data_IF_269253319964
#
_entry.id   IF_269253319964
#
_cell.length_a   1.000
_cell.length_b   1.000
_cell.length_c   1.000
_cell.angle_alpha   90.00
_cell.angle_beta   90.00
_cell.angle_gamma   90.00
#
_symmetry.space_group_name_H-M   'P 1'
#
loop_
_entity.id
_entity.type
_entity.pdbx_description
1 polymer ?
#
# COMPACT_ATOMS: atom_id res chain seq x y z
N UNK A 1 4.39 -35.25 11.68
CA UNK A 1 4.25 -34.56 12.50
C UNK A 1 5.02 -33.41 11.18
N UNK A 2 3.95 -33.38 9.76
CA UNK A 2 4.76 -32.17 9.31
C UNK A 2 3.97 -30.90 9.34
N UNK A 3 5.47 -30.28 9.17
CA UNK A 3 4.82 -28.60 9.51
C UNK A 3 3.64 -27.84 8.78
N UNK A 4 2.80 -27.35 9.15
CA UNK A 4 1.66 -26.69 8.70
C UNK A 4 2.47 -25.55 8.06
N UNK A 5 2.50 -26.00 6.77
CA UNK A 5 3.26 -25.09 5.81
C UNK A 5 2.29 -23.99 5.29
N UNK A 6 1.94 -23.12 5.74
CA UNK A 6 1.19 -21.96 5.30
C UNK A 6 1.08 -21.88 3.85
N UNK A 7 0.14 -22.38 2.96
CA UNK A 7 -0.05 -22.41 1.57
C UNK A 7 0.68 -21.28 0.82
N UNK A 8 1.56 -21.61 -0.03
CA UNK A 8 2.21 -20.58 -0.58
C UNK A 8 1.55 -19.22 -1.15
N UNK A 9 2.04 -18.31 -0.48
CA UNK A 9 1.60 -16.89 -0.15
C UNK A 9 1.42 -16.85 -1.83
N UNK A 10 -0.06 -16.75 -2.15
CA UNK A 10 -0.37 -17.09 -3.45
C UNK A 10 0.66 -15.42 -4.39
N UNK A 11 0.71 -15.83 -5.37
CA UNK A 11 1.68 -14.96 -6.36
C UNK A 11 0.45 -13.59 -6.14
N UNK A 12 1.80 -12.03 -6.29
CA UNK A 12 0.74 -11.10 -5.63
C UNK A 12 0.03 -10.91 -7.43
N UNK A 13 -1.41 -10.12 -7.13
CA UNK A 13 -2.35 -10.24 -8.31
C UNK A 13 -1.49 -9.07 -9.77
N UNK A 14 -1.70 -9.70 -10.66
CA UNK A 14 -0.73 -8.58 -12.01
C UNK A 14 -2.40 -7.13 -11.96
N UNK A 15 -2.92 -7.22 -11.84
CA UNK A 15 -4.12 -6.13 -12.09
C UNK A 15 -4.93 -6.08 -11.12
N UNK A 16 -5.36 -4.84 -10.42
CA UNK A 16 -6.20 -4.68 -9.16
C UNK A 16 -7.56 -3.54 -9.05
N UNK A 17 -8.80 -4.21 -9.96
CA UNK A 17 -9.45 -2.96 -10.15
C UNK A 17 -10.56 -2.37 -8.47
N UNK A 18 -10.44 -1.42 -8.59
CA UNK A 18 -11.10 -0.70 -7.55
C UNK A 18 -12.73 -0.93 -7.28
N UNK A 19 -13.07 -1.89 -6.41
CA UNK A 19 -14.77 -2.28 -6.12
C UNK A 19 -15.16 -1.31 -5.21
N UNK A 20 -14.43 -0.75 -3.92
CA UNK A 20 -14.96 -0.43 -2.82
C UNK A 20 -13.36 0.45 -2.45
N UNK A 21 -13.78 1.45 -1.20
CA UNK A 21 -12.91 2.16 -0.60
C UNK A 21 -12.19 1.15 0.14
N UNK A 22 -10.67 0.63 -0.16
CA UNK A 22 -9.90 -0.69 0.71
C UNK A 22 -9.93 -2.09 0.37
N UNK A 23 -10.85 -2.33 -0.61
CA UNK A 23 -11.06 -3.08 -1.59
C UNK A 23 -11.09 -3.00 -2.87
N UNK A 24 -10.42 -4.08 -3.67
CA UNK A 24 -9.84 -4.04 -4.82
C UNK A 24 -10.56 -5.76 -5.36
N UNK A 25 -10.55 -5.73 -6.89
CA UNK A 25 -10.80 -7.22 -7.52
C UNK A 25 -9.62 -7.53 -8.39
N UNK A 26 -9.17 -8.62 -8.46
CA UNK A 26 -7.52 -9.28 -9.63
C UNK A 26 -8.26 -9.72 -10.40
N UNK A 27 -7.51 -10.18 -11.52
CA UNK A 27 -7.48 -10.45 -12.92
C UNK A 27 -8.61 -12.19 -12.45
N UNK A 28 -8.61 -12.77 -11.61
CA UNK A 28 -9.16 -13.93 -11.43
C UNK A 28 -10.29 -13.83 -10.71
N UNK A 29 -10.79 -12.49 -10.13
CA UNK A 29 -12.24 -12.10 -9.62
C UNK A 29 -12.16 -11.89 -8.29
N UNK A 30 -10.85 -12.40 -7.62
CA UNK A 30 -10.69 -12.90 -6.08
C UNK A 30 -10.85 -10.98 -5.52
N UNK A 31 -11.44 -10.81 -4.62
CA UNK A 31 -10.92 -9.73 -3.93
C UNK A 31 -9.71 -9.27 -2.79
N UNK A 32 -9.56 -8.37 -2.63
CA UNK A 32 -8.32 -7.87 -2.25
C UNK A 32 -8.57 -6.87 -1.35
N UNK A 33 -8.45 -6.68 0.16
CA UNK A 33 -8.21 -5.67 1.20
C UNK A 33 -6.57 -5.75 1.26
N UNK A 34 -6.64 -3.96 0.53
CA UNK A 34 -5.56 -2.91 0.13
C UNK A 34 -5.32 -1.90 1.91
N UNK A 35 -4.25 -2.01 2.23
CA UNK A 35 -3.92 -0.98 3.53
C UNK A 35 -2.84 -0.32 2.84
N UNK A 36 -2.96 0.83 2.65
CA UNK A 36 -2.07 1.95 2.10
C UNK A 36 -1.14 3.08 3.88
N UNK A 37 0.48 2.10 3.18
CA UNK A 37 0.93 2.99 4.44
C UNK A 37 1.82 4.33 3.87
N UNK A 38 1.47 5.15 4.19
CA UNK A 38 1.98 6.82 3.66
C UNK A 38 2.68 6.86 4.68
N UNK A 39 3.88 6.87 3.88
CA UNK A 39 4.93 7.72 4.85
C UNK A 39 5.17 8.88 4.56
N UNK A 40 4.91 9.78 5.22
CA UNK A 40 5.87 11.14 4.69
C UNK A 40 6.76 11.64 5.69
N UNK A 41 7.98 11.75 4.36
CA UNK A 41 9.31 12.29 5.17
C UNK A 41 9.07 13.21 5.81
N UNK A 42 8.43 13.87 6.46
CA UNK A 42 7.85 15.03 7.24
C UNK A 42 9.29 15.04 9.05
N UNK A 43 10.43 14.85 8.62
CA UNK A 43 11.24 14.82 9.85
C UNK A 43 12.05 14.96 10.13
N UNK A 44 13.27 15.63 8.70
CA UNK A 44 14.16 16.28 8.84
C UNK A 44 14.26 17.71 8.19
N UNK A 45 13.87 18.65 8.86
CA UNK A 45 14.05 20.08 9.34
C UNK A 45 14.59 20.20 10.65
N UNK A 46 15.65 19.63 10.95
CA UNK A 46 16.35 20.21 12.22
C UNK A 46 16.70 21.61 12.61
N UNK A 47 16.50 22.04 13.05
CA UNK A 47 16.96 23.88 13.81
C UNK A 47 16.37 24.91 13.59
N UNK A 48 16.16 25.63 14.77
CA UNK A 48 16.13 26.73 15.37
C UNK A 48 14.53 27.89 14.56
N UNK A 49 13.82 28.26 15.49
CA UNK A 49 13.02 29.04 15.32
C UNK A 49 11.81 29.06 16.09
N UNK A 50 11.41 29.11 17.49
CA UNK A 50 10.04 29.73 17.77
C UNK A 50 9.18 28.77 18.56
N UNK A 51 8.94 29.20 19.25
CA UNK A 51 7.61 28.56 20.44
C UNK A 51 6.74 29.07 20.25
N UNK A 52 5.46 29.11 19.56
CA UNK A 52 4.28 29.67 18.74
C UNK A 52 3.55 28.81 17.70
N UNK A 53 2.62 27.99 17.84
CA UNK A 53 1.74 26.97 17.76
C UNK A 53 1.72 27.06 16.03
N UNK A 54 1.72 25.51 15.82
CA UNK A 54 0.56 24.34 15.63
C UNK A 54 1.53 22.87 15.23
N UNK A 55 0.43 22.42 16.27
CA UNK A 55 1.03 21.10 16.33
C UNK A 55 0.50 20.38 14.60
N UNK A 56 1.38 19.70 13.71
CA UNK A 56 1.50 18.96 12.91
C UNK A 56 1.10 17.67 13.79
N UNK A 57 0.11 17.24 14.75
CA UNK A 57 -0.44 15.57 15.00
C UNK A 57 -0.63 15.34 13.44
N UNK A 58 -0.03 14.82 13.05
CA UNK A 58 0.80 13.60 11.92
C UNK A 58 0.47 12.17 12.37
N UNK A 59 -1.49 11.97 12.21
CA UNK A 59 -1.73 10.99 12.93
C UNK A 59 -0.68 9.94 11.43
N UNK A 60 -0.23 8.87 12.00
CA UNK A 60 0.06 7.97 10.17
C UNK A 60 -1.43 7.31 9.92
N UNK A 61 -2.31 8.48 9.23
CA UNK A 61 -3.58 7.83 8.67
C UNK A 61 -3.45 7.15 8.06
N UNK A 62 -2.98 5.43 7.94
CA UNK A 62 -3.56 4.28 7.70
C UNK A 62 -4.85 4.85 6.41
N UNK A 63 -4.51 5.99 5.15
CA UNK A 63 -5.70 6.50 4.74
C UNK A 63 -5.97 5.49 3.55
N UNK A 64 -7.03 4.97 3.50
CA UNK A 64 -7.70 4.26 2.96
C UNK A 64 -8.44 4.75 1.58
N UNK A 65 -9.07 6.26 2.27
CA UNK A 65 -8.91 6.98 1.38
C UNK A 65 -8.02 8.10 0.28
N UNK A 66 -8.02 7.60 -0.89
CA UNK A 66 -7.08 8.02 -1.82
C UNK A 66 -6.29 6.69 -2.41
N UNK A 67 -6.75 5.60 -2.37
CA UNK A 67 -6.28 4.69 -3.34
C UNK A 67 -6.52 5.14 -5.07
N UNK A 68 -5.75 4.80 -5.78
CA UNK A 68 -5.96 4.41 -7.16
C UNK A 68 -6.97 3.81 -7.76
N UNK A 69 -7.87 4.02 -8.82
CA UNK A 69 -8.64 3.17 -8.53
C UNK A 69 -8.57 2.22 -9.59
N UNK A 70 -6.83 1.86 -10.62
CA UNK A 70 -6.58 0.50 -10.80
C UNK A 70 -5.12 0.81 -10.20
N UNK A 71 -4.64 -0.77 -10.34
CA UNK A 71 -3.11 -0.54 -10.19
C UNK A 71 -2.43 -2.14 -10.98
N UNK A 72 -1.36 -1.79 -11.74
CA UNK A 72 -0.41 -2.45 -12.11
C UNK A 72 0.57 -2.89 -11.96
N UNK A 73 0.91 -4.34 -11.50
CA UNK A 73 1.84 -4.68 -11.13
C UNK A 73 3.49 -4.12 -12.31
N UNK A 74 3.86 -3.51 -11.38
CA UNK A 74 5.14 -2.94 -11.50
C UNK A 74 6.24 -4.08 -11.73
N UNK A 75 7.13 -4.41 -12.36
CA UNK A 75 8.96 -5.07 -12.11
C UNK A 75 9.54 -4.85 -10.16
N UNK A 76 9.76 -6.12 -9.89
CA UNK A 76 10.62 -5.66 -8.23
C UNK A 76 9.45 -5.54 -7.66
N UNK A 77 8.36 -6.36 -7.56
CA UNK A 77 6.96 -6.42 -6.88
C UNK A 77 7.01 -5.12 -5.98
N UNK A 78 6.12 -3.79 -6.93
CA UNK A 78 5.66 -2.80 -7.41
C UNK A 78 4.68 -2.75 -7.61
N UNK A 79 3.50 -1.76 -7.42
CA UNK A 79 2.35 -1.98 -8.40
C UNK A 79 2.59 -0.47 -9.02
N UNK A 80 2.47 0.19 -10.43
CA UNK A 80 1.74 1.12 -10.91
C UNK A 80 0.39 1.84 -10.32
N UNK A 81 0.20 2.79 -10.41
CA UNK A 81 -1.05 3.48 -9.70
C UNK A 81 -1.34 3.82 -11.45
N UNK A 82 -2.76 4.02 -11.49
CA UNK A 82 -3.39 5.17 -13.10
C UNK A 82 -2.38 6.77 -12.54
N UNK A 83 -2.25 7.13 -11.56
CA UNK A 83 -1.33 8.34 -11.03
C UNK A 83 -0.07 8.44 -11.37
N UNK A 84 0.49 7.54 -11.97
CA UNK A 84 2.09 7.10 -12.07
C UNK A 84 2.69 7.20 -11.10
N UNK A 85 1.69 6.88 -9.75
CA UNK A 85 2.83 6.46 -8.14
C UNK A 85 3.22 5.59 -8.42
N UNK A 86 4.79 5.11 -7.84
CA UNK A 86 4.93 3.80 -7.67
C UNK A 86 4.67 3.26 -6.16
N UNK A 87 3.75 1.60 -6.00
CA UNK A 87 3.74 1.95 -4.51
C UNK A 87 4.10 0.37 -4.59
N UNK A 88 5.11 0.00 -3.23
CA UNK A 88 5.84 -0.97 -3.06
C UNK A 88 5.08 -2.13 -2.21
N UNK A 89 4.78 -3.54 -2.73
CA UNK A 89 4.43 -4.42 -1.98
C UNK A 89 5.06 -5.01 -0.60
N UNK A 90 4.55 -4.42 0.20
CA UNK A 90 5.14 -4.71 1.65
C UNK A 90 5.26 -5.73 2.38
N UNK A 91 3.89 -6.16 1.58
CA UNK A 91 3.33 -7.95 2.16
C UNK A 91 1.79 -7.95 0.92
N UNK A 92 2.11 -9.47 1.18
CA UNK A 92 0.57 -9.76 0.60
C UNK A 92 0.47 -11.09 1.36
N UNK A 93 -0.74 -11.32 1.58
CA UNK A 93 -1.28 -12.93 2.20
C UNK A 93 -3.03 -13.32 2.00
N UNK A 94 -3.32 -14.10 2.15
CA UNK A 94 -4.80 -14.47 2.68
C UNK A 94 -5.58 -14.42 3.88
N UNK A 95 -6.57 -14.24 4.02
CA UNK A 95 -7.51 -14.00 5.37
C UNK A 95 -8.29 -14.24 5.18
N UNK A 96 -8.77 -15.36 5.36
CA UNK A 96 -10.46 -15.78 5.55
C UNK A 96 -11.09 -15.88 3.94
N UNK A 97 -10.16 -16.59 2.87
CA UNK A 97 -10.36 -16.52 1.48
C UNK A 97 -10.45 -15.13 0.76
N UNK A 98 -10.08 -13.92 1.56
CA UNK A 98 -9.66 -12.78 0.39
C UNK A 98 -8.14 -12.11 0.88
N UNK A 99 -7.68 -11.61 -0.11
CA UNK A 99 -6.50 -11.46 -0.31
C UNK A 99 -6.25 -10.52 0.65
N UNK A 100 -5.22 -10.25 1.12
CA UNK A 100 -4.83 -8.95 1.94
C UNK A 100 -3.41 -8.33 1.10
N UNK A 101 -3.32 -7.18 0.69
CA UNK A 101 -2.28 -6.21 0.57
C UNK A 101 -2.12 -5.15 1.29
N UNK A 102 -0.56 -5.24 1.92
CA UNK A 102 -0.11 -4.03 2.18
C UNK A 102 0.98 -3.50 1.39
N UNK A 103 0.89 -1.68 0.66
CA UNK A 103 1.45 -1.70 0.18
C UNK A 103 1.60 -0.05 0.92
N UNK A 104 2.83 0.26 0.48
CA UNK A 104 3.87 1.00 0.46
C UNK A 104 4.14 2.55 -0.35
N UNK A 105 3.51 3.64 -0.06
CA UNK A 105 3.57 4.37 -1.32
C UNK A 105 5.20 5.41 -1.38
N UNK A 106 5.54 5.20 -2.61
CA UNK A 106 7.41 5.32 -2.74
C UNK A 106 6.98 6.96 -3.10
N UNK A 107 7.98 7.64 -2.98
CA UNK A 107 8.01 8.89 -3.22
C UNK A 107 8.63 8.85 -4.25
N UNK A 108 7.79 10.30 -5.45
CA UNK A 108 7.86 9.97 -6.76
C UNK A 108 9.40 10.84 -7.02
N UNK A 109 10.22 10.86 -6.44
CA UNK A 109 11.67 11.25 -6.22
C UNK A 109 12.72 10.36 -5.78
N UNK A 110 13.61 9.61 -6.26
CA UNK A 110 14.58 10.22 -6.30
C UNK A 110 15.41 9.50 -7.35
N UNK A 111 15.78 10.44 -8.59
CA UNK A 111 17.09 10.05 -9.51
C UNK A 111 18.44 10.59 -8.84
#
# INVERSE_FOLDING_TARGET
>A
MEAEASPPLGSPPCCLWFRRPGIYEDENGRTWVTVALRISPSHRAWGRGSPGSTMPRSPSHLLVFGLPPKWELYPGRRYQATDSRLWEIVDHGQINSMGQLILKRLPSGSR
#
